data_IF_884806475121
#
_entry.id   IF_884806475121
#
_cell.length_a   1.000
_cell.length_b   1.000
_cell.length_c   1.000
_cell.angle_alpha   90.00
_cell.angle_beta   90.00
_cell.angle_gamma   90.00
#
_symmetry.space_group_name_H-M   'P 1'
#
loop_
_entity.id
_entity.type
_entity.pdbx_description
1 polymer ?
#
# COMPACT_ATOMS: atom_id res chain seq x y z
N UNK A 1 -27.09 8.43 -41.05
CA UNK A 1 -27.57 8.00 -39.99
C UNK A 1 -27.20 7.95 -38.61
N UNK A 2 -26.58 9.26 -37.80
CA UNK A 2 -25.73 8.97 -36.59
C UNK A 2 -26.35 8.07 -35.30
N UNK A 3 -26.04 7.02 -35.01
CA UNK A 3 -26.63 6.43 -33.72
C UNK A 3 -25.77 7.14 -32.80
N UNK A 4 -26.40 7.79 -32.14
CA UNK A 4 -26.29 8.24 -31.01
C UNK A 4 -26.24 7.05 -29.70
N UNK A 5 -25.09 6.79 -29.03
CA UNK A 5 -24.73 5.76 -27.75
C UNK A 5 -25.51 6.40 -26.66
N UNK A 6 -26.43 5.71 -25.83
CA UNK A 6 -26.72 6.30 -24.53
C UNK A 6 -25.92 5.60 -23.72
N UNK A 7 -24.51 6.05 -23.06
CA UNK A 7 -24.36 5.82 -22.14
C UNK A 7 -24.95 5.94 -20.54
N UNK A 8 -25.34 4.43 -20.10
CA UNK A 8 -25.95 4.22 -18.71
C UNK A 8 -24.80 4.92 -17.82
N UNK A 9 -24.70 5.80 -17.17
CA UNK A 9 -24.29 5.99 -16.12
C UNK A 9 -24.95 5.04 -14.89
N UNK A 10 -24.56 4.21 -14.91
CA UNK A 10 -25.16 3.99 -12.74
C UNK A 10 -24.58 4.56 -12.25
N UNK A 11 -25.25 5.81 -11.67
CA UNK A 11 -24.96 6.37 -10.41
C UNK A 11 -25.13 5.83 -9.16
N UNK A 12 -24.76 5.43 -8.66
CA UNK A 12 -24.84 4.56 -7.14
C UNK A 12 -25.61 6.06 -6.42
N UNK A 13 -27.10 5.84 -6.31
CA UNK A 13 -27.87 6.62 -5.65
C UNK A 13 -28.03 5.54 -4.27
N UNK A 14 -27.71 5.85 -3.23
CA UNK A 14 -28.07 5.47 -1.77
C UNK A 14 -28.50 6.61 -1.18
N UNK A 15 -30.07 6.46 -1.32
CA UNK A 15 -31.20 7.20 -0.23
C UNK A 15 -31.97 5.92 0.15
N UNK A 16 -32.58 6.04 1.60
CA UNK A 16 -32.27 6.92 2.63
C UNK A 16 -33.25 6.13 3.94
N UNK A 17 -32.68 5.83 4.95
CA UNK A 17 -33.46 6.92 6.17
C UNK A 17 -32.39 6.62 7.69
N UNK A 18 -31.65 7.37 8.02
CA UNK A 18 -31.90 7.85 9.56
C UNK A 18 -30.45 8.76 9.46
N UNK A 19 -31.33 10.68 9.67
CA UNK A 19 -30.49 11.87 9.81
C UNK A 19 -30.74 12.15 11.13
N UNK A 20 -30.61 13.04 12.06
CA UNK A 20 -28.42 13.83 11.99
C UNK A 20 -28.29 13.74 13.16
N UNK A 21 -27.15 14.23 12.78
CA UNK A 21 -25.90 15.29 13.68
C UNK A 21 -24.76 15.16 13.15
N UNK A 22 -24.73 16.22 12.16
CA UNK A 22 -22.84 17.00 12.23
C UNK A 22 -22.04 16.54 12.77
N UNK A 23 -21.01 16.43 11.93
CA UNK A 23 -19.64 16.86 11.82
C UNK A 23 -19.57 17.09 9.70
N UNK A 24 -19.87 18.45 10.05
CA UNK A 24 -19.14 19.10 8.92
C UNK A 24 -17.85 19.60 8.72
N UNK A 25 -16.99 18.58 8.16
CA UNK A 25 -15.61 19.40 8.20
C UNK A 25 -15.70 19.51 6.00
N UNK A 26 -15.58 20.97 6.03
CA UNK A 26 -15.15 21.44 4.64
C UNK A 26 -14.08 20.43 4.00
N UNK A 27 -14.88 19.85 2.76
CA UNK A 27 -13.53 19.41 2.06
C UNK A 27 -14.02 19.53 0.67
N UNK A 28 -14.74 20.13 -0.22
CA UNK A 28 -15.50 20.40 -0.97
C UNK A 28 -14.57 20.23 -2.18
N UNK A 29 -13.60 20.98 -2.30
CA UNK A 29 -13.23 22.38 -3.06
C UNK A 29 -11.98 21.23 -3.59
N UNK A 30 -11.29 20.76 -3.12
CA UNK A 30 -9.47 20.22 -3.61
C UNK A 30 -9.72 19.59 -4.77
N UNK A 31 -9.31 19.89 -6.03
CA UNK A 31 -8.69 19.29 -7.34
C UNK A 31 -8.06 17.68 -6.98
N UNK A 32 -8.56 16.60 -7.95
CA UNK A 32 -7.93 15.70 -7.56
C UNK A 32 -6.29 15.11 -7.47
N UNK A 33 -6.08 16.45 -8.21
CA UNK A 33 -3.94 16.06 -8.13
C UNK A 33 -3.75 16.68 -6.68
N UNK A 34 -4.47 17.80 -6.18
CA UNK A 34 -4.04 18.28 -5.03
C UNK A 34 -4.60 17.39 -3.85
N UNK A 35 -5.48 16.38 -3.95
CA UNK A 35 -5.72 15.32 -2.58
C UNK A 35 -4.99 14.24 -3.53
N UNK A 36 -4.20 13.96 -4.28
CA UNK A 36 -3.06 12.73 -4.78
C UNK A 36 -1.75 13.44 -3.60
N UNK A 37 -1.76 14.78 -4.35
CA UNK A 37 -0.25 15.76 -3.76
C UNK A 37 -0.51 15.32 -1.85
N UNK A 38 -1.36 15.91 -1.81
CA UNK A 38 -1.46 16.11 -0.07
C UNK A 38 -1.34 14.10 0.43
N UNK A 39 -2.33 13.46 -0.08
CA UNK A 39 -1.79 12.05 0.08
C UNK A 39 -0.48 11.44 0.31
N UNK A 40 -0.09 12.33 -0.67
CA UNK A 40 1.43 11.56 -1.05
C UNK A 40 2.39 12.20 0.46
N UNK A 41 2.07 13.49 0.59
CA UNK A 41 3.37 14.05 1.41
C UNK A 41 2.55 13.91 2.89
N UNK A 42 1.34 13.37 3.21
CA UNK A 42 1.33 13.11 4.30
C UNK A 42 1.52 11.43 4.28
N UNK A 43 1.55 10.78 3.41
CA UNK A 43 2.56 9.29 3.58
C UNK A 43 4.07 9.32 3.63
N UNK A 44 5.05 10.53 3.01
CA UNK A 44 5.70 10.46 3.39
C UNK A 44 6.49 11.46 4.76
N UNK A 45 5.36 11.95 5.64
CA UNK A 45 5.37 12.39 6.58
C UNK A 45 5.12 11.58 7.99
N UNK A 46 4.73 10.75 7.40
CA UNK A 46 3.89 9.10 7.96
C UNK A 46 4.89 8.09 8.11
N UNK A 47 6.09 8.31 7.29
CA UNK A 47 7.56 7.19 7.66
C UNK A 47 8.23 8.22 8.89
N UNK A 48 8.63 9.51 8.23
CA UNK A 48 9.46 10.53 9.04
C UNK A 48 9.00 10.35 10.78
N UNK A 49 7.31 10.51 10.83
CA UNK A 49 6.92 9.96 12.32
C UNK A 49 7.32 8.73 12.95
N UNK A 50 7.17 7.78 12.31
CA UNK A 50 7.49 6.69 12.73
C UNK A 50 8.48 6.04 13.19
N UNK A 51 9.63 6.53 12.18
CA UNK A 51 10.92 6.75 12.51
C UNK A 51 11.76 7.27 13.71
N UNK A 52 10.89 8.98 13.86
CA UNK A 52 11.22 9.50 15.01
C UNK A 52 10.57 8.62 16.20
N UNK A 53 9.42 7.97 16.36
CA UNK A 53 8.67 7.32 17.39
C UNK A 53 9.76 6.21 17.80
N UNK A 54 10.08 5.50 16.86
CA UNK A 54 11.07 4.34 16.96
C UNK A 54 12.43 5.04 17.82
N UNK A 55 12.89 5.84 17.22
CA UNK A 55 14.22 6.45 17.81
C UNK A 55 14.03 7.20 19.16
N UNK A 56 12.83 8.08 19.30
CA UNK A 56 12.19 8.09 20.85
C UNK A 56 12.69 6.93 21.87
N UNK A 57 11.39 5.99 21.42
CA UNK A 57 11.37 4.72 22.34
C UNK A 57 12.55 4.30 22.43
N UNK A 58 13.88 3.92 21.53
CA UNK A 58 14.72 3.51 21.66
C UNK A 58 15.67 4.13 23.07
N UNK A 59 16.00 5.23 22.77
CA UNK A 59 16.38 6.62 23.49
C UNK A 59 16.06 6.52 24.81
N UNK A 60 14.33 6.71 25.05
CA UNK A 60 13.98 6.45 26.58
C UNK A 60 14.27 5.04 27.50
N UNK A 61 14.32 3.99 26.60
CA UNK A 61 14.95 2.59 26.91
C UNK A 61 16.13 2.66 27.60
N UNK A 62 17.47 3.60 26.93
CA UNK A 62 18.77 3.31 26.95
C UNK A 62 19.01 4.61 28.69
N UNK A 63 17.78 5.63 28.49
CA UNK A 63 18.18 6.41 29.94
C UNK A 63 17.85 6.00 30.61
N UNK A 64 16.60 4.88 31.09
CA UNK A 64 15.74 4.03 31.91
C UNK A 64 17.07 2.80 32.46
N UNK A 65 17.90 2.66 31.55
CA UNK A 65 18.36 1.15 32.02
C UNK A 65 20.02 2.15 32.61
N UNK A 66 20.41 2.88 32.22
CA UNK A 66 21.64 3.88 32.80
C UNK A 66 21.52 4.46 34.14
N UNK A 67 19.94 4.85 34.44
CA UNK A 67 19.26 5.51 35.67
C UNK A 67 19.38 4.17 36.80
N UNK A 68 18.97 3.02 36.45
CA UNK A 68 18.94 1.56 36.85
C UNK A 68 20.27 0.89 37.41
N UNK A 69 21.13 1.87 36.63
CA UNK A 69 22.64 0.78 37.05
C UNK A 69 23.26 2.32 37.90
N UNK A 70 23.13 3.01 37.45
CA UNK A 70 23.50 4.48 38.62
C UNK A 70 22.63 4.23 40.00
N UNK A 71 21.87 4.29 40.38
CA UNK A 71 20.94 3.95 41.56
C UNK A 71 21.45 2.56 42.03
N UNK A 72 21.85 1.76 41.39
CA UNK A 72 21.96 0.27 41.96
C UNK A 72 23.98 0.68 42.25
N UNK A 73 24.30 1.32 41.76
CA UNK A 73 25.93 1.32 41.86
C UNK A 73 25.91 1.95 43.07
N UNK A 74 24.89 3.44 42.99
CA UNK A 74 24.95 4.23 44.28
C UNK A 74 24.49 4.11 45.72
N UNK A 75 23.94 2.59 45.74
CA UNK A 75 23.54 1.67 47.07
C UNK A 75 24.34 0.85 47.28
N UNK A 76 25.06 0.72 46.25
CA UNK A 76 26.45 -0.66 46.46
C UNK A 76 27.12 0.01 47.46
N UNK A 77 27.82 1.65 46.92
CA UNK A 77 28.75 2.29 47.21
C UNK A 77 28.28 2.88 48.81
N UNK A 78 26.99 2.57 49.13
CA UNK A 78 27.28 2.79 50.63
C UNK A 78 27.55 1.54 51.68
N UNK A 79 27.32 0.53 51.03
CA UNK A 79 27.85 -0.39 51.63
C UNK A 79 29.04 -1.29 51.72
N UNK A 80 29.72 -0.70 50.59
CA UNK A 80 30.94 -0.97 50.49
C UNK A 80 31.70 -1.23 49.36
N UNK A 81 32.70 -1.46 48.34
CA UNK A 81 33.42 -0.94 46.93
C UNK A 81 33.63 -2.32 46.14
N UNK A 82 33.24 -2.10 44.64
CA UNK A 82 33.49 -3.25 44.27
C UNK A 82 34.89 -3.22 44.10
N UNK A 83 35.36 -3.91 44.10
CA UNK A 83 37.31 -3.92 43.53
C UNK A 83 37.64 -5.58 42.70
N UNK A 84 38.69 -4.76 41.93
CA UNK A 84 38.79 -5.62 40.99
C UNK A 84 40.10 -7.05 42.00
N UNK A 85 39.50 -8.41 42.16
CA UNK A 85 40.32 -9.29 43.16
C UNK A 85 41.06 -9.67 41.84
N UNK A 86 42.17 -10.39 41.88
CA UNK A 86 42.78 -11.10 41.28
C UNK A 86 43.06 -12.38 42.08
N UNK A 87 42.46 -12.96 41.58
CA UNK A 87 42.48 -14.85 42.00
C UNK A 87 44.36 -15.40 42.00
N UNK A 88 44.39 -15.71 42.60
CA UNK A 88 46.06 -15.95 42.71
C UNK A 88 46.28 -17.36 42.44
N UNK A 89 45.23 -18.12 42.01
CA UNK A 89 45.27 -19.57 41.91
C UNK A 89 44.80 -19.79 40.38
N UNK A 90 44.01 -19.15 39.85
CA UNK A 90 43.76 -19.22 38.41
C UNK A 90 43.81 -17.87 37.63
N UNK A 91 44.55 -16.65 38.24
CA UNK A 91 44.67 -15.68 37.32
C UNK A 91 43.70 -14.66 36.93
N UNK A 92 42.69 -15.62 36.86
CA UNK A 92 41.14 -14.41 36.62
C UNK A 92 41.31 -13.38 37.20
N UNK A 93 40.79 -11.67 36.50
CA UNK A 93 40.65 -11.22 37.28
C UNK A 93 39.15 -11.01 37.78
N UNK A 94 38.09 -11.26 38.32
CA UNK A 94 37.08 -11.43 39.17
C UNK A 94 36.94 -10.06 39.55
N UNK A 95 35.12 -9.15 39.60
CA UNK A 95 34.45 -8.06 40.25
C UNK A 95 34.15 -8.92 41.58
N UNK A 96 35.02 -8.63 42.56
CA UNK A 96 34.23 -8.60 43.74
C UNK A 96 33.88 -7.86 44.90
N UNK A 97 32.60 -7.86 45.18
CA UNK A 97 32.06 -6.69 46.33
C UNK A 97 33.25 -6.85 47.76
N UNK A 98 33.52 -5.83 48.18
CA UNK A 98 33.97 -5.66 49.60
C UNK A 98 33.43 -4.59 50.53
N UNK A 99 32.71 -5.63 51.05
CA UNK A 99 31.73 -4.94 52.15
C UNK A 99 32.43 -3.87 53.33
N UNK A 100 32.07 -2.91 53.47
CA UNK A 100 32.82 -1.78 54.96
C UNK A 100 31.95 -2.49 56.47
N UNK A 101 31.27 -3.13 56.91
CA UNK A 101 30.92 -3.65 57.66
C UNK A 101 30.58 -5.55 57.62
N UNK A 102 30.48 -6.27 58.65
CA UNK A 102 30.20 -7.56 58.89
C UNK A 102 28.68 -7.23 58.49
N UNK A 103 27.43 -6.74 58.69
CA UNK A 103 26.28 -6.70 58.52
C UNK A 103 26.04 -6.22 57.08
N UNK A 104 26.11 -6.81 55.79
CA UNK A 104 26.58 -6.69 54.09
C UNK A 104 25.49 -5.94 53.59
N UNK A 105 23.77 -6.25 53.95
CA UNK A 105 22.67 -5.54 54.14
C UNK A 105 21.42 -5.78 54.60
N UNK A 106 21.13 -4.43 55.26
CA UNK A 106 19.80 -4.56 56.32
C UNK A 106 18.53 -4.67 55.35
N UNK A 107 17.52 -5.56 56.19
CA UNK A 107 16.50 -6.05 55.31
C UNK A 107 15.65 -4.76 54.78
N UNK A 108 15.74 -3.39 55.71
CA UNK A 108 15.22 -2.39 54.82
C UNK A 108 15.92 -1.64 53.43
N UNK A 109 17.21 -2.12 53.33
CA UNK A 109 18.29 -1.97 52.22
C UNK A 109 17.40 -3.10 50.84
N UNK A 110 17.39 -4.03 51.59
CA UNK A 110 17.09 -5.35 49.66
C UNK A 110 15.69 -4.43 49.77
N UNK A 111 14.80 -4.36 50.48
CA UNK A 111 13.50 -3.67 50.20
C UNK A 111 13.19 -2.54 49.81
N UNK A 112 13.96 -1.86 50.15
CA UNK A 112 13.97 -0.22 48.99
C UNK A 112 14.51 -0.87 47.74
N UNK A 113 15.68 -1.68 47.57
CA UNK A 113 16.90 -2.13 45.96
C UNK A 113 15.45 -2.88 45.38
N UNK A 114 14.55 -3.50 46.11
CA UNK A 114 13.56 -4.46 45.41
C UNK A 114 12.14 -3.54 44.76
N UNK A 115 12.01 -2.39 45.66
CA UNK A 115 11.16 -1.56 45.53
C UNK A 115 11.39 -0.45 43.99
N UNK A 116 12.65 -0.30 44.36
CA UNK A 116 13.08 0.42 43.12
C UNK A 116 12.95 0.00 41.96
N UNK A 117 13.43 -1.57 42.02
CA UNK A 117 13.59 -2.20 40.84
C UNK A 117 12.23 -2.19 40.11
N UNK A 118 10.97 -2.81 41.41
CA UNK A 118 9.75 -2.95 40.56
C UNK A 118 8.93 -1.47 39.95
N UNK A 119 9.55 -0.55 40.71
CA UNK A 119 8.73 1.08 40.13
C UNK A 119 9.99 1.54 39.01
N UNK A 120 10.54 1.31 38.90
CA UNK A 120 11.69 1.08 36.86
C UNK A 120 11.16 0.12 36.18
N UNK A 121 10.57 -1.45 36.48
CA UNK A 121 9.83 -2.10 35.39
C UNK A 121 8.32 -1.50 35.41
N UNK A 122 7.67 -0.59 36.58
CA UNK A 122 6.39 -0.04 36.21
C UNK A 122 6.29 0.96 34.78
N UNK A 123 7.51 1.48 35.47
CA UNK A 123 7.61 2.78 34.35
C UNK A 123 7.70 2.43 33.22
N UNK A 124 8.84 1.43 32.63
CA UNK A 124 8.96 1.03 31.48
C UNK A 124 7.86 0.60 31.02
N UNK A 125 6.69 -0.49 31.64
CA UNK A 125 5.94 -1.05 31.24
C UNK A 125 4.83 0.22 30.89
N UNK A 126 4.39 1.12 30.90
CA UNK A 126 3.86 2.19 30.79
C UNK A 126 4.10 2.84 29.33
N UNK A 127 5.73 3.17 29.23
CA UNK A 127 6.10 3.58 28.16
C UNK A 127 6.08 3.13 27.14
N UNK A 128 5.89 1.75 27.47
CA UNK A 128 6.12 0.72 26.05
C UNK A 128 4.94 0.86 25.59
N UNK A 129 3.95 0.53 26.57
CA UNK A 129 2.54 0.60 26.53
C UNK A 129 1.62 1.68 25.96
N UNK A 130 2.23 3.08 26.23
CA UNK A 130 2.31 4.37 25.66
C UNK A 130 2.76 4.02 24.21
N UNK A 131 3.25 3.43 23.88
CA UNK A 131 4.46 3.90 22.22
C UNK A 131 3.47 2.78 21.50
N UNK A 132 3.46 1.34 22.12
CA UNK A 132 2.86 0.25 21.46
C UNK A 132 1.52 0.99 20.79
N UNK A 133 0.11 1.60 21.79
CA UNK A 133 -0.59 2.54 21.59
C UNK A 133 -1.17 3.48 20.72
N UNK A 134 -0.10 4.17 20.87
CA UNK A 134 0.56 5.01 19.44
C UNK A 134 0.39 4.48 18.33
N UNK A 135 1.56 3.53 18.40
CA UNK A 135 1.30 2.78 17.17
C UNK A 135 0.53 1.88 16.39
N UNK A 136 -0.38 1.86 17.05
CA UNK A 136 -1.55 0.79 16.69
C UNK A 136 -2.35 2.13 16.23
N UNK A 137 -2.67 2.63 17.20
CA UNK A 137 -3.48 3.75 16.80
C UNK A 137 -3.38 4.47 15.45
N UNK A 138 -1.90 5.01 15.13
CA UNK A 138 -1.38 6.06 13.97
C UNK A 138 -1.31 4.89 12.88
N UNK A 139 -1.21 3.35 12.59
CA UNK A 139 -1.30 2.41 11.90
C UNK A 139 -2.77 2.23 11.81
N UNK A 140 -3.73 1.88 12.33
CA UNK A 140 -5.16 1.97 12.45
C UNK A 140 -5.83 3.23 11.29
N UNK A 141 -5.00 4.27 11.60
CA UNK A 141 -5.79 5.84 10.50
C UNK A 141 -4.62 5.47 8.90
N UNK A 142 -3.46 4.76 9.29
CA UNK A 142 -2.93 4.22 7.84
C UNK A 142 -3.49 3.59 6.88
N UNK A 143 -3.79 2.54 7.61
CA UNK A 143 -4.91 2.11 6.60
C UNK A 143 -5.85 3.00 5.63
N UNK A 144 -6.24 3.94 6.65
CA UNK A 144 -7.44 4.58 6.20
C UNK A 144 -7.13 5.48 4.86
N UNK A 145 -6.10 5.96 5.02
CA UNK A 145 -5.16 6.97 4.20
C UNK A 145 -4.91 6.14 2.86
N UNK A 146 -4.80 4.81 2.66
CA UNK A 146 -4.09 3.68 2.08
C UNK A 146 -5.72 3.36 1.35
N UNK A 147 -6.91 3.15 1.89
CA UNK A 147 -8.09 2.96 0.87
C UNK A 147 -8.71 4.41 0.57
N UNK A 148 -8.37 5.75 0.93
CA UNK A 148 -8.74 7.03 0.23
C UNK A 148 -7.61 7.20 -1.12
N UNK A 149 -6.38 7.21 -0.65
CA UNK A 149 -5.51 6.77 -1.97
C UNK A 149 -5.82 6.09 -3.20
N UNK A 150 -6.29 5.00 -3.04
CA UNK A 150 -7.29 3.82 -3.70
C UNK A 150 -8.01 4.25 -4.37
N UNK A 151 -8.84 4.96 -3.28
CA UNK A 151 -10.48 5.50 -4.36
C UNK A 151 -9.41 7.20 -5.09
N UNK A 152 -8.90 7.57 -4.64
CA UNK A 152 -8.50 8.61 -5.64
C UNK A 152 -7.61 7.86 -7.16
N UNK A 153 -6.81 7.17 -6.54
CA UNK A 153 -6.31 6.73 -7.83
C UNK A 153 -7.40 5.83 -8.58
N UNK A 154 -8.61 5.36 -8.44
CA UNK A 154 -9.72 4.91 -8.96
C UNK A 154 -10.15 6.09 -10.11
N UNK A 155 -10.44 7.00 -9.12
CA UNK A 155 -11.11 8.16 -9.98
C UNK A 155 -10.91 9.03 -10.77
N UNK A 156 -9.09 8.99 -10.44
CA UNK A 156 -8.25 9.87 -11.50
C UNK A 156 -7.98 8.54 -12.57
N UNK A 157 -7.95 7.47 -12.40
CA UNK A 157 -7.56 6.44 -13.88
C UNK A 157 -8.88 6.54 -14.71
N UNK A 158 -10.52 6.33 -14.15
CA UNK A 158 -11.68 6.94 -15.30
C UNK A 158 -11.57 8.31 -15.35
N UNK A 159 -11.34 9.05 -14.81
CA UNK A 159 -11.31 10.37 -15.66
C UNK A 159 -10.31 10.90 -16.77
N UNK A 160 -9.38 10.15 -16.42
CA UNK A 160 -8.23 9.99 -17.33
C UNK A 160 -8.46 9.11 -18.66
N UNK A 161 -8.93 7.74 -18.25
CA UNK A 161 -9.70 7.71 -19.47
C UNK A 161 -10.77 8.04 -20.18
N UNK A 162 -11.48 8.02 -19.30
CA UNK A 162 -12.59 9.36 -20.30
C UNK A 162 -11.94 10.58 -20.93
N UNK A 163 -10.88 11.12 -20.70
CA UNK A 163 -10.22 12.04 -21.12
C UNK A 163 -9.64 11.75 -22.29
N UNK A 164 -9.12 10.88 -22.11
CA UNK A 164 -7.83 10.24 -22.97
C UNK A 164 -7.92 9.17 -24.09
N UNK A 165 -9.10 8.38 -23.42
CA UNK A 165 -9.66 7.07 -24.57
C UNK A 165 -10.24 7.73 -25.78
N UNK A 166 -11.63 8.92 -24.95
CA UNK A 166 -12.46 9.20 -26.19
C UNK A 166 -12.13 10.48 -26.65
N UNK A 167 -10.99 11.21 -26.32
CA UNK A 167 -10.79 12.32 -27.09
C UNK A 167 -9.45 12.57 -27.81
N UNK A 168 -8.42 11.61 -27.46
CA UNK A 168 -7.18 11.29 -28.09
C UNK A 168 -6.72 10.45 -29.22
N UNK A 169 -6.57 10.88 -30.33
CA UNK A 169 -6.11 10.07 -31.23
C UNK A 169 -5.53 8.67 -30.87
N UNK A 170 -5.23 7.66 -31.11
CA UNK A 170 -3.99 6.68 -30.45
C UNK A 170 -2.90 6.76 -31.23
N UNK A 171 -1.65 6.89 -31.11
CA UNK A 171 -0.46 7.27 -31.57
C UNK A 171 0.55 6.15 -31.42
N UNK A 172 1.06 5.95 -32.41
CA UNK A 172 1.89 4.22 -32.84
C UNK A 172 1.57 3.56 -34.05
N UNK A 173 2.57 3.25 -34.42
CA UNK A 173 2.69 2.49 -36.21
C UNK A 173 2.26 1.33 -36.08
N UNK A 174 1.91 0.22 -34.73
CA UNK A 174 1.09 -1.01 -34.57
C UNK A 174 -0.31 -1.06 -33.36
N UNK A 175 -0.98 -1.36 -34.07
CA UNK A 175 -2.02 -1.93 -33.11
C UNK A 175 -1.66 -1.95 -31.45
N UNK A 176 -0.29 -2.39 -31.55
CA UNK A 176 0.22 -3.01 -29.89
C UNK A 176 0.88 -1.56 -29.61
N UNK A 177 1.38 -1.11 -30.15
CA UNK A 177 2.01 0.36 -29.69
C UNK A 177 0.80 2.04 -29.41
N UNK A 178 -0.23 1.67 -30.39
CA UNK A 178 -1.45 2.58 -30.00
C UNK A 178 -2.05 2.15 -28.89
N UNK A 179 -2.37 1.04 -28.40
CA UNK A 179 -2.88 0.88 -27.20
C UNK A 179 -2.06 1.37 -26.14
N UNK A 180 -1.03 0.75 -25.79
CA UNK A 180 0.16 0.88 -24.79
C UNK A 180 0.68 2.46 -24.24
N UNK A 181 1.03 3.12 -25.54
CA UNK A 181 0.99 4.65 -25.42
C UNK A 181 -0.66 5.39 -24.86
N UNK A 182 -1.41 5.10 -25.40
CA UNK A 182 -2.72 5.29 -24.44
C UNK A 182 -2.80 5.27 -23.12
N UNK A 183 -2.34 3.87 -22.69
CA UNK A 183 -2.53 3.32 -21.83
C UNK A 183 -1.57 3.64 -20.59
N UNK A 184 -0.45 4.18 -21.12
CA UNK A 184 0.67 5.04 -20.22
C UNK A 184 -0.04 6.90 -20.02
N UNK A 185 -0.71 7.13 -21.31
CA UNK A 185 -1.52 8.47 -20.23
C UNK A 185 -2.43 7.93 -18.85
N UNK A 186 -3.17 6.65 -18.90
CA UNK A 186 -4.14 6.47 -17.93
C UNK A 186 -3.17 5.89 -16.56
N UNK A 187 -1.99 5.28 -17.07
CA UNK A 187 -1.58 4.26 -15.80
C UNK A 187 0.03 4.93 -15.51
N UNK A 188 -0.46 5.09 -14.37
CA UNK A 188 0.92 6.03 -13.45
C UNK A 188 2.23 4.84 -13.17
N UNK A 189 1.85 3.54 -13.33
CA UNK A 189 2.90 2.40 -13.42
C UNK A 189 3.44 2.52 -14.48
N UNK A 190 3.23 2.24 -15.98
CA UNK A 190 3.34 2.10 -16.80
C UNK A 190 4.62 3.67 -17.34
N UNK A 191 4.09 4.92 -16.93
CA UNK A 191 4.74 6.17 -17.08
C UNK A 191 6.09 5.97 -15.95
N UNK A 192 5.59 5.63 -15.25
CA UNK A 192 7.10 5.27 -14.10
C UNK A 192 8.36 4.52 -15.23
N UNK A 193 7.38 3.16 -15.40
CA UNK A 193 8.46 2.96 -16.80
C UNK A 193 9.19 3.19 -17.93
N UNK A 194 8.75 4.17 -18.41
CA UNK A 194 8.79 4.91 -19.52
C UNK A 194 9.58 6.07 -19.27
N UNK A 195 9.76 6.92 -17.87
CA UNK A 195 10.75 7.67 -17.49
C UNK A 195 12.20 6.94 -16.71
N UNK A 196 11.86 5.62 -16.64
CA UNK A 196 13.13 5.21 -16.67
C UNK A 196 14.08 5.04 -18.16
N UNK A 197 13.36 4.85 -18.75
CA UNK A 197 14.16 4.06 -20.22
C UNK A 197 14.84 5.59 -20.48
N UNK A 198 16.23 5.07 -21.04
CA UNK A 198 16.74 6.15 -21.87
C UNK A 198 15.90 7.12 -22.82
N UNK A 199 16.64 8.73 -22.91
CA UNK A 199 16.02 9.06 -23.93
C UNK A 199 16.26 8.89 -25.38
N UNK A 200 16.70 7.66 -25.61
CA UNK A 200 16.91 7.63 -27.47
C UNK A 200 15.92 6.44 -27.08
N UNK A 201 14.42 6.83 -27.78
CA UNK A 201 13.58 5.65 -27.88
C UNK A 201 12.57 5.29 -26.72
N UNK A 202 11.90 6.47 -26.47
CA UNK A 202 10.74 6.29 -25.65
C UNK A 202 9.44 4.99 -26.15
N UNK A 203 9.74 3.94 -25.60
CA UNK A 203 8.56 2.68 -26.15
C UNK A 203 8.48 1.98 -24.66
N UNK A 204 7.73 1.63 -24.04
CA UNK A 204 7.29 0.50 -23.14
C UNK A 204 8.03 -1.02 -23.40
N UNK A 205 8.97 -1.11 -22.46
CA UNK A 205 9.11 -2.41 -22.58
C UNK A 205 8.22 -3.81 -22.50
N UNK A 206 7.51 -4.38 -23.70
CA UNK A 206 6.87 -5.33 -23.78
C UNK A 206 7.13 -6.92 -24.40
N UNK A 207 6.41 -7.73 -23.16
CA UNK A 207 6.56 -9.01 -24.23
C UNK A 207 5.26 -9.15 -24.82
N UNK A 208 5.14 -10.04 -26.60
CA UNK A 208 4.35 -10.41 -27.17
C UNK A 208 4.13 -11.76 -27.16
N UNK A 209 3.02 -12.17 -27.37
CA UNK A 209 2.40 -14.11 -27.43
C UNK A 209 3.24 -14.23 -25.92
N UNK A 210 2.91 -14.02 -25.06
CA UNK A 210 3.14 -15.03 -23.68
C UNK A 210 2.25 -15.33 -23.37
N UNK A 211 2.45 -16.67 -23.09
CA UNK A 211 1.42 -17.18 -21.93
C UNK A 211 1.86 -17.06 -20.73
N UNK A 212 0.34 -16.50 -19.87
CA UNK A 212 -0.15 -16.32 -18.75
C UNK A 212 -1.49 -17.52 -18.42
N UNK A 213 -0.84 -18.36 -17.61
CA UNK A 213 -1.41 -19.57 -17.53
C UNK A 213 -1.73 -20.52 -18.39
N UNK A 214 -3.20 -20.43 -19.13
CA UNK A 214 -3.37 -21.15 -19.99
C UNK A 214 -3.97 -20.37 -21.31
N UNK A 215 -3.87 -18.65 -20.76
CA UNK A 215 -3.82 -17.69 -21.99
C UNK A 215 -2.75 -17.58 -22.41
N UNK A 216 -3.02 -17.01 -23.95
CA UNK A 216 -2.06 -15.89 -24.85
C UNK A 216 -2.16 -14.87 -24.95
N UNK A 217 -0.84 -13.73 -24.06
CA UNK A 217 -1.70 -12.65 -23.93
C UNK A 217 -0.50 -11.66 -25.84
N UNK A 218 -1.46 -10.65 -26.11
CA UNK A 218 -0.88 -10.42 -27.19
C UNK A 218 0.28 -9.11 -26.44
N UNK A 219 0.20 -8.42 -25.55
CA UNK A 219 0.75 -7.84 -24.85
C UNK A 219 0.89 -7.94 -23.20
N UNK A 220 2.04 -8.14 -22.96
CA UNK A 220 2.67 -8.59 -21.43
C UNK A 220 3.81 -7.15 -20.99
N UNK A 221 3.45 -6.30 -19.58
CA UNK A 221 4.29 -5.65 -19.20
C UNK A 221 4.04 -5.78 -18.08
N UNK A 222 5.34 -6.22 -17.66
CA UNK A 222 5.98 -6.16 -15.69
C UNK A 222 5.94 -4.73 -14.81
N UNK A 223 5.08 -4.47 -14.13
CA UNK A 223 5.25 -3.38 -13.37
C UNK A 223 5.94 -4.04 -12.30
N UNK A 224 5.86 -2.84 -11.28
CA UNK A 224 6.10 -3.00 -9.47
C UNK A 224 4.58 -3.45 -9.23
N UNK A 225 3.79 -3.38 -9.53
CA UNK A 225 1.95 -3.81 -8.83
C UNK A 225 1.88 -5.11 -9.31
N UNK A 226 2.30 -6.18 -10.46
CA UNK A 226 2.24 -6.56 -11.51
C UNK A 226 2.07 -7.09 -13.01
N UNK A 227 1.65 -7.99 -13.52
CA UNK A 227 1.77 -7.81 -15.13
C UNK A 227 0.49 -7.16 -15.44
N UNK A 228 0.91 -6.02 -16.30
CA UNK A 228 -0.15 -5.32 -17.02
C UNK A 228 -0.52 -6.15 -18.68
N UNK A 229 -1.80 -6.28 -18.69
CA UNK A 229 -1.60 -7.50 -19.98
C UNK A 229 -2.58 -7.06 -20.96
N UNK A 230 -2.94 -7.30 -22.33
CA UNK A 230 -3.20 -6.71 -23.37
C UNK A 230 -3.69 -8.01 -23.98
N UNK A 231 -5.04 -8.07 -24.24
CA UNK A 231 -5.51 -9.22 -25.53
C UNK A 231 -6.45 -8.55 -26.18
N UNK A 232 -6.33 -8.97 -27.65
CA UNK A 232 -6.96 -7.97 -28.68
C UNK A 232 -7.59 -9.47 -28.83
N UNK A 233 -9.20 -9.27 -29.06
CA UNK A 233 -10.38 -10.70 -29.45
C UNK A 233 -10.68 -10.05 -30.97
N UNK A 234 -11.39 -10.68 -31.44
CA UNK A 234 -12.10 -10.75 -32.72
C UNK A 234 -13.51 -10.71 -32.24
N UNK A 235 -14.32 -11.52 -31.70
CA UNK A 235 -15.67 -11.16 -30.83
C UNK A 235 -15.03 -11.39 -29.48
N UNK A 236 -16.32 -10.90 -28.80
CA UNK A 236 -16.19 -10.89 -27.21
C UNK A 236 -17.85 -11.46 -26.87
N UNK A 237 -18.19 -12.43 -26.20
CA UNK A 237 -19.66 -12.85 -25.86
C UNK A 237 -19.42 -12.92 -24.13
N UNK A 238 -20.44 -13.32 -23.71
CA UNK A 238 -20.45 -13.55 -22.04
C UNK A 238 -19.49 -14.54 -21.58
N UNK A 239 -19.57 -15.83 -21.90
CA UNK A 239 -19.50 -16.97 -22.09
C UNK A 239 -17.44 -17.14 -22.52
N UNK A 240 -17.18 -16.08 -23.68
CA UNK A 240 -15.23 -16.14 -23.67
C UNK A 240 -14.86 -15.14 -22.58
N UNK A 241 -15.59 -14.90 -22.52
CA UNK A 241 -15.04 -13.51 -21.02
C UNK A 241 -15.15 -14.57 -19.72
N UNK A 242 -16.03 -15.02 -19.84
CA UNK A 242 -16.11 -15.77 -18.29
C UNK A 242 -14.67 -17.06 -18.59
N UNK A 243 -14.63 -18.00 -19.41
CA UNK A 243 -13.81 -18.65 -20.01
C UNK A 243 -12.17 -17.78 -19.48
N UNK A 244 -12.01 -16.90 -20.49
CA UNK A 244 -10.98 -16.17 -20.21
C UNK A 244 -10.63 -15.84 -18.74
N UNK A 245 -11.55 -15.11 -18.07
CA UNK A 245 -11.18 -14.20 -16.73
C UNK A 245 -10.93 -15.73 -15.85
N UNK A 246 -11.68 -16.68 -16.10
CA UNK A 246 -11.59 -18.09 -15.21
C UNK A 246 -10.06 -18.67 -15.45
N UNK A 247 -9.39 -18.98 -16.60
CA UNK A 247 -8.21 -19.23 -17.08
C UNK A 247 -7.41 -18.39 -15.98
N UNK A 248 -7.68 -17.20 -15.84
CA UNK A 248 -6.59 -16.04 -15.80
C UNK A 248 -6.35 -16.34 -14.44
N UNK A 249 -7.63 -16.34 -13.42
CA UNK A 249 -7.77 -16.46 -12.15
C UNK A 249 -6.97 -17.76 -11.88
N UNK A 250 -6.53 -18.88 -12.61
CA UNK A 250 -5.90 -19.78 -12.32
C UNK A 250 -4.25 -19.98 -12.15
N UNK A 251 -4.45 -18.62 -13.48
CA UNK A 251 -2.82 -18.65 -13.34
C UNK A 251 -1.54 -18.58 -12.42
N UNK A 252 -2.48 -18.15 -11.45
CA UNK A 252 -1.45 -17.55 -10.44
C UNK A 252 -0.27 -17.14 -10.33
N UNK A 253 -0.69 -15.65 -11.17
CA UNK A 253 0.47 -14.90 -11.35
C UNK A 253 -0.27 -13.25 -10.75
N UNK A 254 0.55 -12.77 -10.33
CA UNK A 254 0.31 -11.36 -9.91
C UNK A 254 0.06 -10.16 -11.24
N UNK A 255 -1.40 -10.03 -11.16
CA UNK A 255 -2.09 -9.32 -12.44
C UNK A 255 -2.48 -8.12 -12.14
N UNK A 256 -1.75 -6.95 -12.32
CA UNK A 256 -2.29 -5.56 -12.26
C UNK A 256 -3.38 -5.06 -12.78
N UNK A 257 -3.60 -5.68 -14.06
CA UNK A 257 -4.43 -4.52 -15.10
C UNK A 257 -4.55 -5.57 -16.17
N UNK A 258 -5.92 -5.87 -16.57
CA UNK A 258 -6.08 -6.83 -18.10
C UNK A 258 -6.65 -5.90 -18.57
N UNK A 259 -6.56 -5.63 -19.94
CA UNK A 259 -7.36 -4.76 -21.04
C UNK A 259 -7.45 -5.84 -22.07
N UNK A 260 -9.28 -6.06 -21.93
CA UNK A 260 -9.50 -6.73 -23.30
C UNK A 260 -10.43 -5.80 -23.95
N UNK A 261 -9.73 -6.14 -25.43
CA UNK A 261 -9.89 -5.29 -26.57
C UNK A 261 -10.50 -6.09 -27.67
N UNK A 262 -11.93 -5.28 -28.38
CA UNK A 262 -12.25 -6.35 -29.46
C UNK A 262 -13.33 -4.99 -30.24
N UNK A 263 -13.19 -4.54 -31.57
CA UNK A 263 -14.22 -4.72 -32.54
C UNK A 263 -15.53 -4.92 -32.32
N UNK A 264 -15.96 -5.90 -31.48
CA UNK A 264 -17.16 -6.68 -31.64
C UNK A 264 -17.66 -7.40 -30.24
N UNK A 265 -18.58 -6.73 -29.67
CA UNK A 265 -18.88 -7.02 -28.37
C UNK A 265 -20.43 -7.45 -28.51
N UNK A 266 -20.89 -8.70 -27.74
CA UNK A 266 -22.73 -9.35 -28.05
C UNK A 266 -23.43 -8.05 -27.36
N UNK A 267 -24.46 -8.82 -27.51
CA UNK A 267 -25.67 -7.30 -27.42
C UNK A 267 -25.70 -7.29 -25.35
N UNK A 268 -25.40 -8.07 -25.08
CA UNK A 268 -25.73 -8.52 -23.70
C UNK A 268 -24.66 -7.44 -22.92
N UNK A 269 -23.43 -7.67 -23.13
CA UNK A 269 -22.11 -7.24 -22.98
C UNK A 269 -21.93 -5.41 -23.35
N UNK A 270 -23.28 -4.85 -23.97
CA UNK A 270 -23.51 -3.57 -24.06
C UNK A 270 -24.65 -3.23 -23.75
N UNK A 271 -25.81 -4.07 -23.04
CA UNK A 271 -26.75 -3.67 -22.04
C UNK A 271 -26.45 -3.56 -21.10
N UNK A 272 -27.31 -2.81 -20.27
CA UNK A 272 -27.49 -3.18 -18.72
C UNK A 272 -26.92 -4.29 -17.99
N UNK A 273 -26.72 -5.45 -18.55
CA UNK A 273 -26.76 -6.60 -17.69
C UNK A 273 -25.09 -6.61 -17.92
N UNK A 274 -24.66 -5.68 -18.41
CA UNK A 274 -22.93 -6.16 -18.49
C UNK A 274 -22.19 -5.77 -17.02
N UNK A 275 -22.95 -5.17 -15.95
CA UNK A 275 -22.39 -4.49 -15.11
C UNK A 275 -22.72 -6.02 -13.66
N UNK A 276 -23.52 -6.16 -14.29
CA UNK A 276 -24.25 -7.65 -13.49
C UNK A 276 -22.82 -9.02 -14.03
N UNK A 277 -22.95 -9.18 -15.18
CA UNK A 277 -21.87 -9.98 -15.99
C UNK A 277 -20.23 -10.42 -15.47
N UNK A 278 -20.05 -8.41 -14.86
CA UNK A 278 -18.43 -8.33 -14.52
C UNK A 278 -18.40 -8.63 -13.09
N UNK A 279 -19.94 -8.56 -12.45
CA UNK A 279 -19.52 -8.76 -11.11
C UNK A 279 -19.86 -9.97 -10.81
N UNK A 280 -20.13 -10.84 -11.43
CA UNK A 280 -20.34 -12.17 -11.25
C UNK A 280 -19.02 -13.26 -11.67
N UNK A 281 -17.92 -12.60 -12.52
CA UNK A 281 -16.77 -13.06 -12.55
C UNK A 281 -15.92 -13.18 -11.55
N UNK A 282 -16.33 -11.77 -10.61
CA UNK A 282 -15.47 -12.24 -8.74
C UNK A 282 -13.50 -12.50 -9.10
N UNK A 283 -13.47 -11.45 -10.03
CA UNK A 283 -12.10 -11.49 -10.09
C UNK A 283 -10.81 -10.93 -8.90
N UNK A 284 -10.33 -11.65 -8.47
CA UNK A 284 -9.01 -11.07 -7.96
C UNK A 284 -8.31 -9.47 -8.58
N UNK A 285 -8.47 -9.27 -9.79
CA UNK A 285 -7.28 -8.52 -10.58
C UNK A 285 -8.50 -7.55 -11.51
N UNK A 286 -8.39 -6.40 -11.72
CA UNK A 286 -9.31 -5.29 -12.27
C UNK A 286 -9.07 -5.87 -13.77
N UNK A 287 -10.11 -5.81 -14.70
CA UNK A 287 -10.71 -5.56 -16.26
C UNK A 287 -10.90 -4.97 -16.58
N UNK A 288 -10.42 -4.14 -17.94
CA UNK A 288 -11.42 -3.16 -18.21
C UNK A 288 -11.46 -3.75 -20.31
N UNK A 289 -13.05 -3.39 -20.11
CA UNK A 289 -13.23 -3.25 -21.76
C UNK A 289 -13.47 -2.48 -22.58
N UNK A 290 -12.96 -2.70 -23.51
CA UNK A 290 -12.61 -1.80 -24.16
C UNK A 290 -12.97 -1.76 -26.23
N UNK A 291 -13.59 -1.11 -26.27
CA UNK A 291 -14.15 -1.22 -27.72
C UNK A 291 -13.15 -0.06 -28.72
N UNK A 292 -13.14 -1.47 -29.27
CA UNK A 292 -11.73 -0.48 -31.08
C UNK A 292 -12.27 -0.20 -32.07
N UNK A 293 -12.70 1.18 -32.20
CA UNK A 293 -12.94 1.42 -33.56
C UNK A 293 -11.77 1.95 -34.66
N UNK A 294 -11.66 1.87 -36.44
CA UNK A 294 -11.18 2.84 -36.82
C UNK A 294 -10.48 3.98 -36.65
N UNK A 295 -11.07 4.91 -35.67
CA UNK A 295 -10.95 6.37 -34.99
C UNK A 295 -10.34 6.23 -33.79
N UNK A 296 -10.35 5.49 -33.40
CA UNK A 296 -9.64 5.36 -31.63
C UNK A 296 -10.46 4.20 -30.87
N UNK A 297 -10.73 4.76 -29.13
CA UNK A 297 -11.03 3.19 -28.19
C UNK A 297 -12.05 3.96 -27.64
N UNK A 298 -13.15 3.10 -27.29
CA UNK A 298 -14.32 3.80 -27.11
C UNK A 298 -14.71 2.67 -25.41
N UNK A 299 -14.58 3.38 -24.08
CA UNK A 299 -14.70 2.69 -23.10
C UNK A 299 -15.50 1.61 -22.98
N UNK A 300 -16.07 0.55 -22.74
CA UNK A 300 -16.78 -0.10 -22.52
C UNK A 300 -17.14 -0.41 -20.79
N UNK A 301 -16.76 -0.85 -20.00
CA UNK A 301 -16.13 -0.98 -18.84
C UNK A 301 -14.68 -0.77 -18.52
N UNK A 302 -14.98 -0.21 -16.54
CA UNK A 302 -13.68 0.27 -16.00
C UNK A 302 -14.14 -0.73 -14.57
N UNK A 303 -12.93 -1.72 -14.53
CA UNK A 303 -13.03 -2.07 -12.59
C UNK A 303 -12.59 -0.66 -11.60
#
# INVERSE_FOLDING_TARGET
>A
MQKLYHVTICNKSLNTHKNPKWALSQNGDRSLAEKLDAAIENLSTWYRVTLIMVIIGLLSLSVVISLSQYHFQEEINKHGEIKEIKDEKTGQIGLAFVPDTDEIFSTDSVLKLYTTQVWLMASNGVVIGLLSFLFLWITSRGQSYKKELKSIEGQLIRQSYLVNFETSLPEGETRTDKILNHSSLVFPELQAILRKVKPEGKKLPYKQNQSIGSETMDVVVSTKKGYFTVKFFDNVNAQTLEQFANNLSKSGKPLFRVLCLSKNFDDELQSAKLATIMQNLNLDFDMDLIFEDDQGYSMLWIN
#
